data_IF_264161268421
#
_entry.id   IF_264161268421
#
_cell.length_a   1.000
_cell.length_b   1.000
_cell.length_c   1.000
_cell.angle_alpha   90.00
_cell.angle_beta   90.00
_cell.angle_gamma   90.00
#
_symmetry.space_group_name_H-M   'P 1'
#
loop_
_entity.id
_entity.type
_entity.pdbx_description
1 polymer ?
#
# COMPACT_ATOMS: atom_id res chain seq x y z
N UNK A 1 -10.63 30.59 -21.90
CA UNK A 1 -10.70 29.87 -20.78
C UNK A 1 -9.86 28.70 -21.00
N UNK A 2 -9.07 28.13 -19.62
CA UNK A 2 -8.37 27.22 -20.17
C UNK A 2 -8.99 25.62 -19.91
N UNK A 3 -8.90 25.09 -20.70
CA UNK A 3 -9.84 23.49 -20.59
C UNK A 3 -9.06 22.72 -19.34
N UNK A 4 -9.76 22.50 -18.66
CA UNK A 4 -9.18 21.70 -17.53
C UNK A 4 -8.95 20.25 -17.91
N UNK A 5 -7.83 19.66 -17.95
CA UNK A 5 -7.79 18.53 -18.36
C UNK A 5 -7.56 17.57 -17.11
N UNK A 6 -8.79 16.24 -16.98
CA UNK A 6 -8.54 15.27 -15.75
C UNK A 6 -7.85 14.18 -16.88
N UNK A 7 -6.77 14.21 -16.08
CA UNK A 7 -5.63 13.14 -16.34
C UNK A 7 -6.06 11.61 -15.96
N UNK A 8 -6.20 10.84 -16.82
CA UNK A 8 -6.35 9.00 -16.21
C UNK A 8 -4.88 8.66 -15.62
N UNK A 9 -4.65 8.39 -13.97
CA UNK A 9 -3.73 7.94 -13.74
C UNK A 9 -3.67 6.26 -13.79
N UNK A 10 -2.55 5.58 -14.12
CA UNK A 10 -2.50 3.84 -13.62
C UNK A 10 -1.90 3.47 -12.56
N UNK A 11 -2.64 3.16 -11.86
CA UNK A 11 -2.31 2.58 -10.35
C UNK A 11 -1.46 0.52 -10.72
N UNK A 12 -0.99 0.62 -9.70
CA UNK A 12 0.14 -1.29 -9.98
C UNK A 12 -1.17 -2.20 -9.20
N UNK A 13 -1.98 -2.84 -9.28
CA UNK A 13 -2.93 -4.09 -8.47
C UNK A 13 -1.98 -4.86 -7.71
N UNK A 14 -1.60 -4.68 -6.68
CA UNK A 14 -0.62 -5.25 -6.35
C UNK A 14 -1.09 -6.53 -4.78
N UNK A 15 -0.58 -7.81 -4.95
CA UNK A 15 -0.93 -9.08 -3.14
C UNK A 15 -0.34 -7.99 -2.19
N UNK A 16 -1.02 -8.01 -1.45
CA UNK A 16 -0.75 -7.46 0.05
C UNK A 16 1.16 -8.88 0.73
N UNK A 17 0.62 -9.87 -0.26
CA UNK A 17 1.72 -10.77 0.05
C UNK A 17 3.52 -10.47 -0.22
N UNK A 18 3.18 -9.09 -0.64
CA UNK A 18 4.70 -8.41 -1.20
C UNK A 18 5.41 -7.98 -0.14
N UNK A 19 4.29 -7.55 0.95
CA UNK A 19 5.02 -6.71 1.63
C UNK A 19 5.00 -7.68 3.55
N UNK A 20 6.12 -6.98 3.27
CA UNK A 20 6.74 -7.26 4.72
C UNK A 20 6.30 -6.81 6.03
N UNK A 21 5.91 -7.40 7.05
CA UNK A 21 5.71 -6.99 8.71
C UNK A 21 5.89 -5.55 8.66
N UNK A 22 6.69 -4.80 8.42
CA UNK A 22 7.89 -3.56 9.03
C UNK A 22 6.50 -2.79 7.79
N UNK A 23 6.65 -2.97 6.56
CA UNK A 23 6.25 -2.40 5.41
C UNK A 23 4.65 -2.23 5.59
N UNK A 24 4.09 -3.17 6.32
CA UNK A 24 2.78 -3.13 6.57
C UNK A 24 2.07 -2.16 7.80
N UNK A 25 3.39 -2.36 8.87
CA UNK A 25 3.09 -1.65 10.20
C UNK A 25 3.51 -0.01 9.75
N UNK A 26 4.34 0.01 8.66
CA UNK A 26 4.75 1.03 8.17
C UNK A 26 3.44 2.09 7.94
N UNK A 27 2.87 1.47 6.84
CA UNK A 27 1.56 1.41 5.63
C UNK A 27 0.32 2.01 7.07
N UNK A 28 0.52 0.75 7.95
CA UNK A 28 -0.57 1.13 9.09
C UNK A 28 -0.70 2.64 10.18
N UNK A 29 0.41 2.99 10.28
CA UNK A 29 0.84 4.18 11.57
C UNK A 29 0.94 5.71 10.34
N UNK A 30 1.30 5.36 9.07
CA UNK A 30 0.95 6.83 7.83
C UNK A 30 -0.75 6.78 7.50
N UNK A 31 -1.17 5.55 7.45
CA UNK A 31 -2.79 5.89 7.24
C UNK A 31 -4.11 6.38 8.19
N UNK A 32 -3.02 6.12 9.78
CA UNK A 32 -4.27 6.32 11.04
C UNK A 32 -3.08 7.83 11.31
N UNK A 33 -2.29 8.41 10.84
CA UNK A 33 -1.81 10.04 10.99
C UNK A 33 -2.69 10.35 10.07
N UNK A 34 -3.31 10.01 8.79
CA UNK A 34 -3.97 10.31 7.61
C UNK A 34 -2.80 11.27 6.94
N UNK A 35 -1.88 10.63 6.82
CA UNK A 35 -0.62 11.12 5.48
C UNK A 35 -1.69 10.74 4.15
N UNK A 36 -1.96 12.14 3.39
CA UNK A 36 -2.01 12.28 2.19
C UNK A 36 -2.00 11.44 1.21
N UNK A 37 -0.95 10.89 1.33
CA UNK A 37 -0.15 10.05 0.15
C UNK A 37 -0.31 7.97 0.52
N UNK A 38 -1.13 8.04 1.66
CA UNK A 38 -1.41 6.22 1.81
C UNK A 38 -2.80 6.21 2.86
N UNK A 39 -3.54 5.60 1.93
CA UNK A 39 -4.73 5.42 2.53
C UNK A 39 -5.41 4.06 2.80
N UNK A 40 -5.85 3.59 3.98
CA UNK A 40 -6.06 2.27 4.42
C UNK A 40 -7.11 1.86 3.64
N UNK A 41 -7.48 1.00 3.17
CA UNK A 41 -8.59 -0.12 2.71
C UNK A 41 -8.85 -1.40 3.39
N UNK A 42 -10.18 -1.52 3.42
CA UNK A 42 -10.22 -3.04 4.40
C UNK A 42 -9.17 -4.54 3.73
N UNK A 43 -8.92 -4.15 2.67
CA UNK A 43 -7.96 -5.26 2.30
C UNK A 43 -6.46 -5.04 1.97
N UNK A 44 -5.98 -4.12 2.45
CA UNK A 44 -4.85 -3.59 2.21
C UNK A 44 -4.71 -1.69 2.09
N UNK A 45 -3.66 -1.25 1.41
CA UNK A 45 -3.41 0.12 1.27
C UNK A 45 -3.36 0.70 -0.18
N UNK A 46 -3.95 1.95 -0.36
CA UNK A 46 -3.42 2.45 -1.56
C UNK A 46 -2.09 3.76 -1.21
N UNK A 47 -1.35 3.58 -2.01
CA UNK A 47 -0.20 4.64 -1.83
C UNK A 47 -0.26 5.42 -3.38
N UNK A 48 0.36 6.55 -2.82
CA UNK A 48 0.92 7.09 -3.91
C UNK A 48 2.34 7.27 -4.19
N UNK A 49 2.67 6.36 -5.47
CA UNK A 49 4.24 6.28 -6.08
C UNK A 49 5.33 7.68 -6.95
N UNK A 50 4.48 8.74 -7.10
CA UNK A 50 5.23 9.96 -7.50
C UNK A 50 6.00 10.36 -6.74
N UNK A 51 6.24 11.65 -6.90
CA UNK A 51 7.73 12.67 -6.14
C UNK A 51 7.09 12.79 -4.38
N UNK A 52 7.91 12.90 -3.61
CA UNK A 52 7.89 12.28 -2.17
C UNK A 52 8.72 12.29 -1.59
N UNK A 53 9.35 12.54 0.21
CA UNK A 53 9.82 12.27 0.85
C UNK A 53 9.65 10.26 1.41
N UNK A 54 10.76 9.47 0.95
CA UNK A 54 11.20 7.88 0.90
C UNK A 54 11.73 7.77 2.01
N UNK A 55 12.78 8.57 2.01
CA UNK A 55 13.87 8.09 3.18
C UNK A 55 13.70 7.09 4.37
N UNK A 56 12.31 6.97 4.84
CA UNK A 56 12.09 6.31 5.68
C UNK A 56 11.47 4.41 5.39
N UNK A 57 11.18 4.63 3.70
CA UNK A 57 10.36 3.37 3.84
C UNK A 57 11.07 2.23 3.91
N UNK A 58 10.65 0.82 4.19
CA UNK A 58 11.14 -0.58 4.60
C UNK A 58 11.64 -0.78 3.41
N UNK A 59 12.50 -1.69 3.04
CA UNK A 59 13.68 -1.67 1.74
C UNK A 59 12.35 -2.54 1.07
N UNK A 60 11.64 -3.54 1.37
CA UNK A 60 10.52 -4.18 0.44
C UNK A 60 9.27 -3.33 -0.20
N UNK A 61 9.32 -2.35 0.38
CA UNK A 61 8.40 -1.11 0.03
C UNK A 61 8.88 0.22 -1.20
N UNK A 62 10.22 -0.22 -0.76
CA UNK A 62 11.29 0.93 -1.57
C UNK A 62 11.41 -0.08 -3.17
N UNK A 63 11.35 -1.53 -3.14
CA UNK A 63 11.55 -1.85 -4.51
C UNK A 63 10.02 -2.38 -5.29
N UNK A 64 9.13 -2.43 -4.43
CA UNK A 64 7.41 -2.68 -4.82
C UNK A 64 7.56 -1.18 -5.56
N UNK A 65 7.70 -0.11 -4.92
CA UNK A 65 7.41 1.06 -5.68
C UNK A 65 8.26 1.84 -6.82
N UNK A 66 9.88 1.17 -6.80
CA UNK A 66 10.59 1.37 -7.91
C UNK A 66 10.41 0.00 -9.22
N UNK A 67 9.87 -0.72 -8.67
CA UNK A 67 8.92 -1.67 -9.53
C UNK A 67 8.16 -1.23 -10.11
N UNK A 68 6.73 -0.82 -9.19
CA UNK A 68 5.77 0.19 -9.98
C UNK A 68 5.46 1.04 -10.91
N UNK A 69 6.80 1.95 -10.62
CA UNK A 69 7.40 3.20 -11.49
C UNK A 69 7.90 2.95 -12.77
N UNK A 70 8.86 1.56 -12.95
CA UNK A 70 9.11 0.85 -13.59
C UNK A 70 8.13 0.59 -14.98
N UNK A 71 6.85 0.30 -14.52
CA UNK A 71 5.77 0.14 -15.32
C UNK A 71 4.57 0.87 -15.83
N UNK A 72 5.27 2.51 -15.12
CA UNK A 72 4.26 3.75 -15.12
C UNK A 72 3.54 3.84 -14.23
N UNK A 73 2.86 2.72 -13.27
CA UNK A 73 2.73 2.99 -12.50
C UNK A 73 2.37 4.43 -11.70
N UNK A 74 1.79 5.23 -11.30
CA UNK A 74 2.03 6.71 -10.61
C UNK A 74 1.06 6.35 -8.88
N UNK A 75 0.42 5.01 -8.60
CA UNK A 75 -0.52 4.35 -7.37
C UNK A 75 0.30 2.98 -7.32
N UNK A 76 -0.16 2.24 -6.26
CA UNK A 76 0.12 1.41 -6.08
C UNK A 76 -1.46 1.17 -5.13
N UNK A 77 -2.26 -0.49 -5.85
CA UNK A 77 -3.10 -1.01 -5.10
C UNK A 77 -2.84 -2.30 -3.99
N UNK A 78 -2.35 -2.05 -3.50
CA UNK A 78 -2.34 -3.17 -2.65
C UNK A 78 -3.17 -4.01 -1.76
N UNK A 79 -3.73 -5.12 -2.39
CA UNK A 79 -5.04 -5.54 -2.01
C UNK A 79 -4.80 -7.11 -1.47
N UNK A 80 -5.24 -7.70 -0.75
CA UNK A 80 -5.37 -9.11 -0.12
C UNK A 80 -5.66 -9.97 -1.16
N UNK A 81 -6.52 -9.95 -2.08
CA UNK A 81 -7.30 -10.81 -2.74
C UNK A 81 -6.42 -10.54 -4.54
N UNK A 82 -5.65 -9.42 -4.59
CA UNK A 82 -4.95 -9.16 -6.04
C UNK A 82 -4.19 -10.12 -6.04
N UNK A 83 -3.69 -10.13 -7.33
CA UNK A 83 -2.57 -11.51 -7.93
C UNK A 83 -1.16 -11.29 -7.02
N UNK A 84 -0.41 -12.32 -7.35
CA UNK A 84 1.08 -12.40 -6.92
C UNK A 84 1.49 -11.95 -8.38
N UNK A 85 2.71 -11.25 -7.74
CA UNK A 85 3.59 -10.77 -9.21
C UNK A 85 5.13 -11.65 -8.87
N UNK A 86 5.38 -12.71 -9.45
CA UNK A 86 6.89 -13.12 -9.70
C UNK A 86 8.37 -12.50 -9.53
N UNK A 87 8.13 -11.23 -9.90
CA UNK A 87 9.31 -10.57 -9.88
C UNK A 87 9.13 -9.77 -8.59
N UNK A 88 8.81 -10.04 -7.73
CA UNK A 88 8.67 -9.34 -6.36
C UNK A 88 8.75 -10.26 -5.23
N UNK A 89 9.56 -9.72 -4.02
CA UNK A 89 9.51 -10.85 -3.24
C UNK A 89 8.11 -11.33 -2.22
N UNK A 90 8.29 -12.46 -1.60
CA UNK A 90 6.64 -12.72 -1.32
C UNK A 90 7.19 -12.84 0.58
N UNK A 91 6.21 -12.74 1.08
CA UNK A 91 6.24 -12.41 3.25
C UNK A 91 4.96 -13.53 3.88
N UNK A 92 5.33 -15.03 3.84
CA UNK A 92 4.58 -15.84 3.93
C UNK A 92 4.02 -15.90 5.25
N UNK A 93 2.85 -16.29 5.74
CA UNK A 93 1.87 -15.85 7.17
C UNK A 93 1.45 -14.97 8.21
N UNK A 94 0.99 -14.07 7.17
CA UNK A 94 0.11 -12.77 7.50
C UNK A 94 -1.29 -12.47 7.49
N UNK A 95 -1.81 -13.66 8.88
CA UNK A 95 -3.16 -13.28 8.65
C UNK A 95 -3.33 -12.03 9.72
N UNK A 96 -2.45 -11.16 10.36
CA UNK A 96 -2.85 -10.32 11.37
C UNK A 96 -2.36 -8.65 11.13
N UNK A 97 -1.80 -8.73 10.34
CA UNK A 97 -1.16 -7.17 9.75
C UNK A 97 -2.31 -6.15 9.06
N UNK A 98 -3.57 -6.80 8.46
CA UNK A 98 -4.22 -5.53 7.82
C UNK A 98 -5.12 -4.72 8.76
N UNK A 99 -5.61 -3.33 7.54
CA UNK A 99 -5.86 -2.53 8.51
C UNK A 99 -7.54 -2.99 8.70
N UNK A 100 -8.01 -2.49 10.34
CA UNK A 100 -9.04 -3.05 10.58
C UNK A 100 -9.22 -4.33 11.15
N UNK A 101 -8.02 -5.15 11.61
CA UNK A 101 -7.73 -6.42 12.20
C UNK A 101 -8.14 -6.09 13.53
N UNK A 102 -8.30 -5.16 14.22
CA UNK A 102 -8.55 -4.91 15.79
C UNK A 102 -9.71 -6.13 15.83
N UNK A 103 -9.45 -7.04 16.20
CA UNK A 103 -10.24 -8.11 17.21
C UNK A 103 -11.11 -6.87 18.01
N UNK A 104 -12.62 -7.03 17.79
CA UNK A 104 -13.69 -6.40 18.30
C UNK A 104 -13.32 -6.42 20.18
N UNK A 105 -12.89 -5.28 20.48
CA UNK A 105 -12.73 -5.24 21.96
C UNK A 105 -13.83 -6.52 22.82
N UNK A 106 -13.82 -7.26 23.82
CA UNK A 106 -14.84 -8.44 24.35
C UNK A 106 -16.05 -6.95 25.01
N UNK A 107 -16.58 -6.55 24.70
CA UNK A 107 -17.98 -6.28 25.38
C UNK A 107 -17.42 -5.79 27.20
N UNK A 108 -17.33 -4.63 27.36
CA UNK A 108 -17.48 -4.08 28.62
C UNK A 108 -18.82 -3.88 28.90
N UNK A 109 -19.03 -4.97 29.88
CA UNK A 109 -20.35 -4.63 30.75
C UNK A 109 -20.40 -3.24 31.64
#
# INVERSE_FOLDING_TARGET
>A
MSMISYPLRVFFDCSTAHLSDASSSYLNVHADQGDELVAATPYGWFIWVGEGDRDNFPADLVGITEYARRLGAEYILFDRDAPEDEALARFLGRADALPGSRRARPGGE
#
